data_IF_819274302622
#
_entry.id   IF_819274302622
#
_cell.length_a   1.000
_cell.length_b   1.000
_cell.length_c   1.000
_cell.angle_alpha   90.00
_cell.angle_beta   90.00
_cell.angle_gamma   90.00
#
_symmetry.space_group_name_H-M   'P 1'
#
loop_
_entity.id
_entity.type
_entity.pdbx_description
1 polymer ?
#
# COMPACT_ATOMS: atom_id res chain seq x y z
N UNK A 1 -14.20 -0.13 -27.82
CA UNK A 1 -13.79 -1.64 -27.14
C UNK A 1 -12.31 -1.03 -26.84
N UNK A 2 -12.30 -0.71 -25.27
CA UNK A 2 -10.80 -0.15 -24.90
C UNK A 2 -11.10 -1.12 -23.70
N UNK A 3 -10.09 -2.14 -23.45
CA UNK A 3 -10.36 -3.32 -22.49
C UNK A 3 -9.99 -2.87 -20.99
N UNK A 4 -10.86 -2.42 -20.02
CA UNK A 4 -10.94 -2.24 -18.60
C UNK A 4 -9.72 -2.08 -18.00
N UNK A 5 -8.77 -1.97 -17.79
CA UNK A 5 -7.43 -2.27 -16.85
C UNK A 5 -7.47 -0.66 -15.96
N UNK A 6 -8.45 -0.39 -15.06
CA UNK A 6 -7.68 1.05 -14.28
C UNK A 6 -6.46 0.65 -13.97
N UNK A 7 -5.65 1.46 -14.47
CA UNK A 7 -4.07 1.30 -13.89
C UNK A 7 -3.80 2.79 -13.01
N UNK A 8 -4.04 2.24 -11.49
CA UNK A 8 -3.94 3.27 -10.86
C UNK A 8 -2.57 4.91 -11.30
N UNK A 9 -2.87 5.68 -11.25
CA UNK A 9 -1.53 6.23 -11.54
C UNK A 9 -1.80 7.58 -10.68
N UNK A 10 -0.28 7.67 -9.76
CA UNK A 10 0.11 8.56 -8.68
C UNK A 10 0.99 9.50 -9.69
N UNK A 11 1.05 10.73 -9.05
CA UNK A 11 1.55 12.00 -9.76
C UNK A 11 2.97 11.72 -8.63
N UNK A 12 3.87 12.12 -8.60
CA UNK A 12 5.26 11.95 -7.97
C UNK A 12 6.50 12.97 -8.61
N UNK A 13 6.98 13.37 -7.26
CA UNK A 13 8.29 14.38 -7.76
C UNK A 13 9.72 13.54 -7.29
N UNK A 14 10.43 12.67 -8.45
CA UNK A 14 11.10 12.78 -8.53
C UNK A 14 12.90 13.61 -8.55
N UNK A 15 13.31 13.31 -7.73
CA UNK A 15 14.66 13.90 -7.60
C UNK A 15 16.01 13.58 -8.53
N UNK A 16 16.55 14.10 -9.53
CA UNK A 16 17.70 13.44 -9.94
C UNK A 16 19.30 14.72 -9.81
N UNK A 17 19.72 14.14 -9.23
CA UNK A 17 21.02 14.71 -8.75
C UNK A 17 21.81 14.73 -9.67
N UNK A 18 22.99 15.37 -10.27
CA UNK A 18 23.96 15.76 -10.85
C UNK A 18 25.41 17.31 -10.67
N UNK A 19 26.36 16.92 -11.14
CA UNK A 19 27.46 17.93 -10.89
C UNK A 19 27.59 18.11 -9.40
N UNK A 20 27.90 18.89 -8.77
CA UNK A 20 28.60 19.54 -7.34
C UNK A 20 27.30 20.27 -6.35
N UNK A 21 26.72 18.82 -6.08
CA UNK A 21 25.34 18.74 -5.44
C UNK A 21 24.07 19.11 -5.36
N UNK A 22 24.23 19.62 -7.06
CA UNK A 22 22.71 19.93 -7.60
C UNK A 22 21.61 18.73 -7.95
N UNK A 23 20.54 19.33 -7.77
CA UNK A 23 19.34 18.15 -7.53
C UNK A 23 17.87 19.51 -8.27
N UNK A 24 17.41 18.40 -9.78
CA UNK A 24 16.00 19.05 -9.93
C UNK A 24 15.01 18.05 -9.37
N UNK A 25 13.73 18.37 -9.07
CA UNK A 25 12.85 17.50 -9.29
C UNK A 25 11.88 17.44 -10.65
N UNK A 26 11.22 16.66 -10.72
CA UNK A 26 10.88 16.45 -12.34
C UNK A 26 9.54 15.50 -11.38
N UNK A 27 8.33 15.91 -12.25
CA UNK A 27 6.79 15.65 -11.96
C UNK A 27 6.92 14.24 -12.75
N UNK A 28 6.61 13.14 -12.03
CA UNK A 28 6.23 12.07 -13.04
C UNK A 28 5.24 11.27 -12.78
N UNK A 29 4.47 10.31 -13.53
CA UNK A 29 3.47 10.02 -13.98
C UNK A 29 3.89 8.82 -13.21
N UNK A 30 3.35 7.50 -11.88
CA UNK A 30 3.99 6.33 -11.45
C UNK A 30 2.60 5.61 -11.53
N UNK A 31 2.72 4.60 -12.97
CA UNK A 31 1.45 3.51 -12.87
C UNK A 31 2.10 2.09 -12.06
N UNK A 32 0.61 1.64 -11.06
CA UNK A 32 0.98 0.97 -10.36
C UNK A 32 -0.51 -0.65 -10.61
N UNK A 33 -0.18 -1.59 -10.51
CA UNK A 33 -0.97 -2.22 -10.37
C UNK A 33 -1.24 -2.99 -8.89
N UNK A 34 -2.29 -2.88 -8.30
CA UNK A 34 -2.86 -3.44 -7.11
C UNK A 34 -2.59 -5.00 -7.10
N UNK A 35 -2.48 -5.59 -6.10
CA UNK A 35 -3.00 -7.05 -6.01
C UNK A 35 -4.30 -7.01 -5.98
N UNK A 36 -5.31 -6.54 -5.45
CA UNK A 36 -6.90 -6.45 -4.73
C UNK A 36 -7.02 -6.52 -6.21
N UNK A 37 -6.65 -5.55 -7.45
CA UNK A 37 -7.30 -5.33 -8.85
C UNK A 37 -7.48 -6.83 -9.20
N UNK A 38 -6.44 -7.71 -9.26
CA UNK A 38 -6.97 -8.95 -9.64
C UNK A 38 -8.21 -9.75 -9.29
N UNK A 39 -9.38 -9.58 -8.22
CA UNK A 39 -10.57 -9.59 -7.54
C UNK A 39 -11.63 -9.37 -8.64
N UNK A 40 -11.16 -8.53 -9.67
CA UNK A 40 -11.90 -8.03 -10.46
C UNK A 40 -11.82 -8.57 -11.94
N UNK A 41 -11.14 -9.46 -12.07
CA UNK A 41 -10.79 -10.49 -13.52
C UNK A 41 -11.86 -11.44 -13.32
N UNK A 42 -12.33 -11.18 -14.71
CA UNK A 42 -14.05 -12.06 -15.07
C UNK A 42 -13.71 -13.88 -14.76
N UNK A 43 -12.59 -14.00 -14.91
CA UNK A 43 -12.38 -15.66 -15.04
C UNK A 43 -11.72 -15.98 -13.76
N UNK A 44 -11.28 -15.00 -12.79
CA UNK A 44 -11.10 -15.63 -11.37
C UNK A 44 -11.94 -15.71 -10.68
N UNK A 45 -12.27 -16.59 -10.09
CA UNK A 45 -13.31 -16.99 -8.60
C UNK A 45 -12.65 -16.54 -7.53
N UNK A 46 -12.98 -14.96 -7.22
CA UNK A 46 -12.87 -14.52 -6.22
C UNK A 46 -13.49 -13.83 -4.93
N UNK A 47 -13.34 -14.38 -3.69
CA UNK A 47 -14.33 -14.59 -2.55
C UNK A 47 -13.45 -13.28 -1.43
N UNK A 48 -14.43 -12.55 -1.03
CA UNK A 48 -13.98 -11.50 0.05
C UNK A 48 -14.57 -12.40 1.74
N UNK A 49 -13.47 -12.62 2.62
CA UNK A 49 -13.99 -13.02 4.12
C UNK A 49 -13.90 -11.84 5.25
N UNK A 50 -15.12 -11.95 6.26
CA UNK A 50 -14.69 -10.71 6.79
C UNK A 50 -13.91 -11.18 7.82
N UNK A 51 -12.70 -10.30 8.50
CA UNK A 51 -11.98 -10.63 9.47
C UNK A 51 -12.31 -9.95 10.85
N UNK A 52 -11.20 -10.20 12.08
CA UNK A 52 -11.87 -9.49 13.01
C UNK A 52 -10.80 -7.66 12.76
N UNK A 53 -11.06 -6.75 13.21
CA UNK A 53 -10.62 -5.61 12.84
C UNK A 53 -8.58 -5.29 13.01
N UNK A 54 -8.67 -6.22 13.99
CA UNK A 54 -6.88 -6.36 14.43
C UNK A 54 -5.62 -6.98 13.62
N UNK A 55 -6.26 -7.98 12.44
CA UNK A 55 -6.02 -8.37 11.38
C UNK A 55 -5.90 -7.65 10.16
N UNK A 56 -6.37 -6.56 10.25
CA UNK A 56 -6.44 -5.31 8.93
C UNK A 56 -5.85 -3.94 9.12
N UNK A 57 -5.49 -3.65 10.53
CA UNK A 57 -5.29 -2.58 10.81
C UNK A 57 -4.05 -2.01 9.45
N UNK A 58 -4.51 -1.17 8.78
CA UNK A 58 -3.03 -0.14 8.19
C UNK A 58 -2.53 0.51 8.83
N UNK A 59 -1.44 0.51 9.04
CA UNK A 59 -0.04 1.69 9.69
C UNK A 59 0.78 2.14 8.51
N UNK A 60 0.00 3.07 7.90
CA UNK A 60 1.13 3.51 6.33
C UNK A 60 1.79 5.15 7.07
N UNK A 61 0.61 5.49 7.95
CA UNK A 61 1.41 6.94 8.50
C UNK A 61 1.93 7.22 9.34
N UNK A 62 3.13 8.00 9.98
CA UNK A 62 3.79 8.04 11.44
C UNK A 62 2.59 8.33 12.70
N UNK A 63 1.77 8.55 12.09
CA UNK A 63 0.63 9.51 13.60
C UNK A 63 -0.15 8.19 13.72
N UNK A 64 -0.36 7.17 13.18
CA UNK A 64 -0.96 5.56 13.67
C UNK A 64 -0.09 5.16 14.65
N UNK A 65 1.15 5.12 14.77
CA UNK A 65 1.89 4.16 16.19
C UNK A 65 1.67 4.52 17.44
N UNK A 66 0.92 5.62 17.49
CA UNK A 66 0.45 5.45 19.60
C UNK A 66 -0.32 4.87 19.88
N UNK A 67 -1.39 5.26 18.84
CA UNK A 67 -2.75 4.71 18.82
C UNK A 67 -2.36 2.97 18.72
N UNK A 68 -1.53 2.39 17.94
CA UNK A 68 -1.13 0.89 17.83
C UNK A 68 -0.90 0.77 19.28
N UNK A 69 0.07 1.60 19.81
CA UNK A 69 0.68 1.24 20.98
C UNK A 69 -0.42 0.79 22.29
N UNK A 70 -1.11 2.15 22.41
CA UNK A 70 -2.05 2.13 23.23
C UNK A 70 -3.15 1.54 22.88
N UNK A 71 -3.99 1.13 21.97
CA UNK A 71 -4.68 0.19 21.61
C UNK A 71 -4.93 -1.39 21.52
N UNK A 72 -3.24 -1.97 21.58
CA UNK A 72 -2.98 -3.24 22.37
C UNK A 72 -2.93 -4.06 21.06
N UNK A 73 -3.19 -2.91 19.48
CA UNK A 73 -2.74 -3.62 18.51
C UNK A 73 -1.29 -4.22 18.07
N UNK A 74 -0.13 -3.67 18.82
CA UNK A 74 1.46 -3.89 18.71
C UNK A 74 1.38 -5.17 18.97
N UNK A 75 0.31 -5.73 20.67
CA UNK A 75 0.94 -6.49 20.89
C UNK A 75 0.14 -7.92 20.08
N UNK A 76 -0.67 -7.70 19.62
CA UNK A 76 -1.97 -8.62 18.47
C UNK A 76 -0.71 -8.81 17.63
N UNK A 77 -0.22 -7.83 16.93
CA UNK A 77 0.41 -8.32 15.62
C UNK A 77 1.85 -8.90 15.94
N UNK A 78 2.70 -8.45 17.26
CA UNK A 78 4.10 -9.42 17.95
C UNK A 78 3.55 -11.01 17.87
N UNK A 79 2.19 -11.18 18.54
CA UNK A 79 1.41 -12.91 18.84
C UNK A 79 1.18 -13.60 17.31
N UNK A 80 0.81 -12.94 15.92
CA UNK A 80 0.53 -13.27 15.09
C UNK A 80 2.52 -13.66 14.66
N UNK A 81 3.33 -12.83 14.85
CA UNK A 81 4.45 -12.32 13.90
C UNK A 81 5.51 -13.78 14.42
N UNK A 82 5.09 -14.53 15.17
CA UNK A 82 5.89 -16.06 15.18
C UNK A 82 5.62 -16.96 14.34
N UNK A 83 6.00 -16.54 12.82
CA UNK A 83 6.41 -17.13 11.94
C UNK A 83 6.92 -19.09 12.39
N UNK A 84 6.48 -20.36 12.53
CA UNK A 84 7.36 -21.30 12.51
C UNK A 84 7.21 -21.54 11.25
#
# INVERSE_FOLDING_TARGET
>A
MLLGWSQLRTLKEVKKRWGHGQANMFAVVQFKKLWGDMASLPHVDCRFVVVPRSRSHQRKDQAQLDGCLSDGSAAYEESVGEWK
#
